data_IF_427426425470
#
_entry.id   IF_427426425470
#
_cell.length_a   1.000
_cell.length_b   1.000
_cell.length_c   1.000
_cell.angle_alpha   90.00
_cell.angle_beta   90.00
_cell.angle_gamma   90.00
#
_symmetry.space_group_name_H-M   'P 1'
#
loop_
_entity.id
_entity.type
_entity.pdbx_description
1 polymer ?
#
# COMPACT_ATOMS: atom_id res chain seq x y z
N UNK A 1 -13.87 -1.29 18.79
CA UNK A 1 -14.57 -0.73 18.09
C UNK A 1 -13.83 -0.42 17.55
N UNK A 2 -13.19 -0.37 16.10
CA UNK A 2 -12.36 0.16 15.04
C UNK A 2 -12.88 1.32 15.33
N UNK A 3 -11.60 2.65 15.43
CA UNK A 3 -11.88 4.30 15.18
C UNK A 3 -12.00 4.26 13.76
N UNK A 4 -11.83 3.25 12.83
CA UNK A 4 -11.97 3.59 11.10
C UNK A 4 -13.72 3.34 11.28
N UNK A 5 -14.06 2.13 12.37
CA UNK A 5 -16.19 2.08 12.16
C UNK A 5 -16.95 3.45 12.65
N UNK A 6 -16.01 4.62 13.99
CA UNK A 6 -16.38 5.30 14.27
C UNK A 6 -16.12 6.83 13.41
N UNK A 7 -15.21 7.00 12.54
CA UNK A 7 -14.92 7.64 12.29
C UNK A 7 -16.00 7.70 10.58
N UNK A 8 -15.88 6.12 10.09
CA UNK A 8 -17.01 5.88 9.28
C UNK A 8 -18.15 6.50 9.62
N UNK A 9 -18.79 5.75 10.52
CA UNK A 9 -20.09 5.89 11.05
C UNK A 9 -20.19 7.53 11.43
N UNK A 10 -19.55 8.26 12.00
CA UNK A 10 -19.93 9.64 12.54
C UNK A 10 -19.46 10.70 11.59
N UNK A 11 -18.57 10.39 10.41
CA UNK A 11 -18.61 11.90 9.29
C UNK A 11 -18.92 11.49 7.76
N UNK A 12 -19.10 10.03 7.63
CA UNK A 12 -19.04 9.29 6.39
C UNK A 12 -20.42 9.14 6.08
N UNK A 13 -21.31 8.51 6.85
CA UNK A 13 -22.29 8.19 6.20
C UNK A 13 -23.91 9.29 6.09
N UNK A 14 -23.46 10.64 6.73
CA UNK A 14 -24.39 11.79 7.30
C UNK A 14 -24.41 12.27 5.69
N UNK A 15 -25.53 12.88 4.80
CA UNK A 15 -25.07 13.17 3.41
C UNK A 15 -24.71 12.98 2.52
N UNK A 16 -24.13 11.57 2.57
CA UNK A 16 -23.04 11.28 1.47
C UNK A 16 -24.20 11.23 0.12
N UNK A 17 -23.22 11.64 -0.65
CA UNK A 17 -23.64 11.87 -2.33
C UNK A 17 -22.79 10.60 -2.84
N UNK A 18 -22.13 9.94 -2.66
CA UNK A 18 -21.10 8.52 -3.52
C UNK A 18 -20.94 7.76 -2.25
N UNK A 19 -21.16 6.34 -3.26
CA UNK A 19 -20.75 5.00 -2.64
C UNK A 19 -19.57 4.29 -3.10
N UNK A 20 -18.77 3.56 -2.65
CA UNK A 20 -17.94 2.93 -2.71
C UNK A 20 -17.92 1.17 -2.25
N UNK A 21 -18.10 0.61 -3.55
CA UNK A 21 -18.39 -1.06 -3.23
C UNK A 21 -17.47 -1.44 -3.66
N UNK A 22 -17.05 -2.73 -2.52
CA UNK A 22 -15.93 -3.65 -3.13
C UNK A 22 -16.43 -5.27 -1.69
N UNK A 23 -16.70 -5.50 -3.22
CA UNK A 23 -17.05 -6.88 -2.60
C UNK A 23 -18.43 -6.95 -1.55
N UNK A 24 -18.12 -7.02 -0.57
CA UNK A 24 -19.73 -7.05 0.42
C UNK A 24 -19.38 -5.95 1.23
N UNK A 25 -18.22 -5.25 1.17
CA UNK A 25 -18.58 -3.77 1.77
C UNK A 25 -18.90 -2.87 1.19
N UNK A 26 -19.47 -2.08 1.81
CA UNK A 26 -20.02 -0.69 1.42
C UNK A 26 -19.69 0.62 2.04
N UNK A 27 -19.07 1.74 1.37
CA UNK A 27 -18.57 2.35 2.26
C UNK A 27 -19.63 3.94 0.92
N UNK A 28 -20.27 4.41 2.29
CA UNK A 28 -20.96 5.65 1.69
C UNK A 28 -19.71 6.73 2.12
N UNK A 29 -19.76 7.78 1.21
CA UNK A 29 -18.81 8.66 1.38
C UNK A 29 -19.30 10.11 0.50
N UNK A 30 -17.88 10.96 0.70
CA UNK A 30 -18.61 12.40 0.33
C UNK A 30 -17.90 12.91 -1.04
N UNK A 31 -18.38 13.21 -2.09
CA UNK A 31 -17.74 13.87 -3.61
C UNK A 31 -16.65 14.48 -2.97
N UNK A 32 -17.50 15.47 -2.21
CA UNK A 32 -16.70 16.75 -2.30
C UNK A 32 -15.25 16.71 -1.22
N UNK A 33 -15.07 15.96 -0.25
CA UNK A 33 -13.55 15.14 0.11
C UNK A 33 -12.70 14.53 -0.67
N UNK A 34 -13.74 13.39 -1.26
CA UNK A 34 -12.87 13.05 -2.36
C UNK A 34 -12.08 13.38 -3.48
N UNK A 35 -12.92 14.41 -4.26
CA UNK A 35 -12.58 15.05 -5.26
C UNK A 35 -11.33 16.23 -5.00
N UNK A 36 -11.81 16.32 -4.35
CA UNK A 36 -10.67 17.68 -3.19
C UNK A 36 -9.65 17.13 -3.29
N UNK A 37 -9.08 15.62 -3.38
CA UNK A 37 -7.95 15.16 -2.80
C UNK A 37 -7.40 13.96 -4.40
N UNK A 38 -7.95 13.92 -5.26
CA UNK A 38 -8.32 12.95 -6.56
C UNK A 38 -8.24 13.38 -7.58
N UNK A 39 -7.73 13.64 -8.46
CA UNK A 39 -8.76 13.88 -9.98
C UNK A 39 -9.49 12.97 -10.59
N UNK A 40 -9.07 11.84 -10.29
CA UNK A 40 -9.42 10.55 -10.79
C UNK A 40 -10.82 10.60 -10.21
N UNK A 41 -11.25 10.93 -8.78
CA UNK A 41 -12.79 11.18 -8.50
C UNK A 41 -13.36 12.24 -9.12
N UNK A 42 -12.76 13.12 -9.27
CA UNK A 42 -13.39 14.40 -10.08
C UNK A 42 -13.83 13.80 -11.53
N UNK A 43 -12.93 13.05 -12.03
CA UNK A 43 -13.08 12.65 -13.41
C UNK A 43 -13.75 11.19 -13.38
N UNK A 44 -14.07 10.40 -12.58
CA UNK A 44 -15.15 9.44 -12.20
C UNK A 44 -16.76 9.67 -12.09
N UNK A 45 -16.87 10.91 -11.09
CA UNK A 45 -18.26 11.08 -10.65
C UNK A 45 -18.54 12.24 -11.34
N UNK A 46 -17.63 13.31 -12.53
CA UNK A 46 -18.45 13.47 -13.37
C UNK A 46 -19.40 13.15 -14.18
N UNK A 47 -20.85 14.63 -13.55
CA UNK A 47 -21.82 14.42 -14.16
C UNK A 47 -22.37 13.40 -15.15
N UNK A 48 -22.65 12.79 -15.98
CA UNK A 48 -22.88 11.75 -17.19
C UNK A 48 -21.56 11.64 -18.00
N UNK A 49 -20.28 11.45 -17.51
CA UNK A 49 -19.31 11.09 -18.07
C UNK A 49 -18.93 9.83 -18.16
N UNK A 50 -19.10 8.92 -17.16
CA UNK A 50 -19.30 7.53 -16.88
C UNK A 50 -20.44 7.27 -16.25
N UNK A 51 -20.79 5.89 -16.22
CA UNK A 51 -21.59 5.14 -15.28
C UNK A 51 -21.34 5.59 -13.69
N UNK A 52 -20.61 5.84 -13.00
CA UNK A 52 -20.34 6.34 -11.60
C UNK A 52 -20.65 7.59 -11.25
N UNK A 53 -20.44 8.15 -12.41
CA UNK A 53 -21.21 9.46 -12.50
C UNK A 53 -22.73 10.27 -12.70
N UNK A 54 -23.51 8.62 -12.80
CA UNK A 54 -25.19 8.47 -12.53
C UNK A 54 -25.37 8.48 -11.86
N UNK A 55 -24.81 7.05 -11.53
CA UNK A 55 -25.32 5.98 -10.12
C UNK A 55 -24.99 6.54 -8.91
N UNK A 56 -23.61 7.21 -9.37
CA UNK A 56 -22.84 7.62 -7.51
C UNK A 56 -22.35 6.42 -7.07
N UNK A 57 -22.30 5.49 -7.73
CA UNK A 57 -21.88 4.40 -7.24
C UNK A 57 -20.32 3.96 -7.97
N UNK A 58 -19.00 3.93 -6.74
CA UNK A 58 -17.93 3.26 -7.81
C UNK A 58 -17.61 1.65 -7.43
N UNK A 59 -17.19 0.80 -8.28
CA UNK A 59 -17.09 -0.32 -7.66
C UNK A 59 -15.12 -0.72 -7.97
N UNK A 60 -14.83 -1.46 -6.89
CA UNK A 60 -13.27 -1.62 -6.92
C UNK A 60 -13.03 -3.25 -5.78
N UNK A 61 -13.95 -3.99 -7.26
CA UNK A 61 -14.20 -5.31 -6.45
C UNK A 61 -12.87 -6.28 -7.08
N UNK A 62 -11.74 -5.37 -7.35
CA UNK A 62 -10.19 -6.15 -7.57
C UNK A 62 -9.46 -5.51 -6.35
N UNK A 63 -9.73 -4.52 -5.20
CA UNK A 63 -9.00 -4.37 -4.12
C UNK A 63 -9.13 -4.61 -2.94
N UNK A 64 -8.26 -4.71 -2.09
CA UNK A 64 -8.40 -4.96 -0.98
C UNK A 64 -9.43 -4.08 -0.03
N UNK A 65 -10.18 -4.42 0.49
CA UNK A 65 -11.23 -3.35 0.95
C UNK A 65 -10.91 -2.57 2.37
N UNK A 66 -9.54 -3.52 3.30
CA UNK A 66 -9.58 -2.68 4.52
C UNK A 66 -7.97 -1.60 3.38
N UNK A 67 -7.40 -1.82 2.35
CA UNK A 67 -6.90 -1.08 1.80
C UNK A 67 -7.41 0.23 1.31
N UNK A 68 -8.61 0.20 0.76
CA UNK A 68 -9.73 0.75 0.82
C UNK A 68 -10.36 2.22 1.78
N UNK A 69 -10.64 1.32 3.03
CA UNK A 69 -11.10 1.84 3.86
C UNK A 69 -10.03 2.59 4.36
N UNK A 70 -8.93 1.99 4.82
CA UNK A 70 -7.69 2.81 5.14
C UNK A 70 -7.16 4.52 4.33
N UNK A 71 -7.82 4.00 2.49
CA UNK A 71 -7.24 5.13 1.99
C UNK A 71 -8.29 6.24 2.06
N UNK A 72 -9.68 5.66 2.78
CA UNK A 72 -10.92 6.66 2.88
C UNK A 72 -10.89 7.32 4.13
N UNK A 73 -10.44 6.48 5.16
CA UNK A 73 -9.63 7.22 6.56
C UNK A 73 -8.76 8.56 5.87
N UNK A 74 -7.80 8.10 5.44
CA UNK A 74 -6.63 9.33 5.04
C UNK A 74 -7.35 10.30 4.38
N UNK A 75 -8.31 10.22 3.69
CA UNK A 75 -9.13 11.44 2.64
C UNK A 75 -9.28 12.29 3.52
N UNK A 76 -10.12 11.55 4.53
CA UNK A 76 -10.93 11.88 5.49
C UNK A 76 -9.93 13.23 6.87
N UNK A 77 -9.24 12.29 7.20
CA UNK A 77 -8.05 12.61 8.36
C UNK A 77 -6.71 12.71 7.92
N UNK A 78 -6.10 12.49 7.21
CA UNK A 78 -4.70 13.05 6.77
C UNK A 78 -3.84 12.09 7.10
N UNK A 79 -4.30 10.63 7.97
CA UNK A 79 -4.21 9.10 8.26
C UNK A 79 -4.88 7.95 8.38
N UNK A 80 -4.01 6.97 8.95
CA UNK A 80 -4.80 5.96 8.80
C UNK A 80 -4.19 4.92 9.60
N UNK A 81 -4.68 3.90 10.48
CA UNK A 81 -4.04 2.98 10.68
C UNK A 81 -3.99 1.82 10.33
N UNK A 82 -3.38 0.49 10.87
CA UNK A 82 -2.99 -0.62 10.28
C UNK A 82 -4.41 -1.35 10.92
N UNK A 83 -4.98 -1.77 10.07
CA UNK A 83 -5.88 -3.16 10.52
C UNK A 83 -5.91 -4.29 10.36
N UNK A 84 -5.72 -5.42 10.67
CA UNK A 84 -5.33 -6.29 11.25
C UNK A 84 -6.99 -7.29 10.88
N UNK A 85 -7.17 -8.07 10.33
CA UNK A 85 -8.35 -8.76 9.82
C UNK A 85 -8.47 -9.11 11.31
N UNK A 86 -10.26 -9.44 11.31
CA UNK A 86 -11.17 -9.60 12.32
C UNK A 86 -10.66 -10.13 13.53
N UNK A 87 -9.18 -11.19 13.91
CA UNK A 87 -9.41 -11.58 14.62
C UNK A 87 -7.79 -12.03 15.14
N UNK A 88 -7.16 -10.70 14.12
CA UNK A 88 -5.73 -10.99 14.94
C UNK A 88 -5.33 -9.84 15.34
N UNK A 89 -4.34 -9.42 16.03
CA UNK A 89 -3.32 -8.48 17.02
C UNK A 89 -2.21 -7.84 16.52
N UNK A 90 -1.95 -6.91 16.81
CA UNK A 90 -0.32 -6.36 16.26
C UNK A 90 0.84 -7.35 17.04
N UNK A 91 0.39 -8.32 18.39
CA UNK A 91 1.03 -8.82 18.74
C UNK A 91 1.33 -10.61 18.30
N UNK A 92 0.38 -10.53 17.29
CA UNK A 92 0.34 -12.04 16.62
C UNK A 92 1.67 -12.55 15.42
N UNK A 93 2.12 -14.04 15.59
CA UNK A 93 2.78 -13.53 14.66
C UNK A 93 3.05 -13.47 13.45
N UNK A 94 1.63 -13.31 12.98
CA UNK A 94 1.75 -13.44 11.64
C UNK A 94 1.53 -11.39 11.17
N UNK A 95 1.53 -11.08 12.41
CA UNK A 95 1.21 -9.68 12.32
C UNK A 95 2.28 -8.53 11.48
N UNK A 96 3.60 -8.92 12.04
CA UNK A 96 4.70 -8.33 11.14
C UNK A 96 4.30 -8.67 9.94
N UNK A 97 4.17 -9.40 8.72
CA UNK A 97 4.54 -9.44 7.63
C UNK A 97 3.08 -8.60 6.98
N UNK A 98 1.63 -9.02 7.77
CA UNK A 98 0.56 -8.53 7.19
C UNK A 98 0.38 -6.69 7.12
N UNK A 99 1.16 -6.44 8.26
CA UNK A 99 1.34 -4.85 7.91
C UNK A 99 2.15 -4.31 6.45
N UNK A 100 3.43 -5.16 6.55
CA UNK A 100 4.33 -4.92 5.27
C UNK A 100 3.29 -5.00 3.84
N UNK A 101 2.80 -5.81 4.01
CA UNK A 101 2.06 -6.07 2.58
C UNK A 101 0.88 -5.36 2.69
N UNK A 102 0.01 -4.94 3.85
CA UNK A 102 -1.32 -3.73 4.18
C UNK A 102 -0.84 -2.21 3.43
N UNK A 103 0.83 -2.00 3.51
CA UNK A 103 1.00 -0.30 3.57
C UNK A 103 0.93 -0.62 1.90
N UNK A 104 1.58 -1.58 0.62
CA UNK A 104 1.68 -2.09 -0.15
C UNK A 104 0.66 -1.77 -1.29
N UNK A 105 -0.46 -2.52 -0.48
CA UNK A 105 -1.87 -2.47 -1.19
C UNK A 105 -2.55 -1.30 -0.95
N UNK A 106 -2.88 -0.35 0.15
CA UNK A 106 -2.88 0.65 0.00
C UNK A 106 -2.02 1.85 -0.47
N UNK A 107 -0.76 1.25 -0.93
CA UNK A 107 -0.14 2.17 -2.13
C UNK A 107 -0.81 1.81 -3.62
N UNK A 108 -0.84 0.49 -3.47
CA UNK A 108 -1.97 0.10 -4.95
C UNK A 108 -2.97 0.91 -5.36
N UNK A 109 -4.16 1.16 -3.83
CA UNK A 109 -4.85 2.17 -4.32
C UNK A 109 -5.05 3.17 -4.69
N UNK A 110 -3.74 3.38 -3.10
CA UNK A 110 -3.47 5.12 -4.20
C UNK A 110 -3.04 5.92 -5.56
N UNK A 111 -2.12 4.91 -5.78
CA UNK A 111 -1.60 4.77 -7.15
C UNK A 111 -2.59 5.02 -8.59
N UNK A 112 -3.35 3.62 -8.61
CA UNK A 112 -4.98 3.48 -9.25
C UNK A 112 -5.34 5.19 -9.24
N UNK A 113 -5.85 5.70 -7.76
CA UNK A 113 -6.74 6.69 -7.74
C UNK A 113 -6.02 7.77 -7.63
N UNK A 114 -4.94 8.07 -8.04
CA UNK A 114 -3.96 8.91 -8.40
C UNK A 114 -3.82 9.84 -7.41
N UNK A 115 -3.66 9.53 -6.04
CA UNK A 115 -3.87 10.10 -4.80
C UNK A 115 -2.37 9.92 -4.29
N UNK A 116 -1.63 11.14 -4.77
CA UNK A 116 0.17 11.66 -4.36
C UNK A 116 0.29 11.04 -3.18
N UNK A 117 -0.42 12.63 -2.22
CA UNK A 117 -0.16 12.69 -1.15
C UNK A 117 0.01 11.48 -0.20
N UNK A 118 -1.09 10.52 -0.05
CA UNK A 118 -1.04 8.69 0.14
C UNK A 118 -0.48 7.93 0.04
N UNK A 119 0.51 7.77 -1.23
CA UNK A 119 1.47 7.16 -1.93
C UNK A 119 2.76 8.16 -0.49
N UNK A 120 3.11 8.80 -1.01
CA UNK A 120 3.81 9.67 0.11
C UNK A 120 3.67 9.16 1.59
N UNK A 121 2.42 9.01 1.82
CA UNK A 121 2.45 8.92 3.40
C UNK A 121 2.21 7.18 3.53
N UNK A 122 2.18 6.67 2.81
CA UNK A 122 2.41 4.86 2.97
C UNK A 122 3.72 4.28 2.73
N UNK A 123 4.94 5.30 1.93
CA UNK A 123 5.89 5.07 1.78
C UNK A 123 6.75 5.30 2.63
N UNK A 124 6.65 6.39 3.75
CA UNK A 124 7.28 6.55 5.08
C UNK A 124 5.97 5.76 5.80
N UNK A 125 5.90 4.89 6.36
CA UNK A 125 4.72 3.94 6.91
C UNK A 125 5.52 2.93 6.71
N UNK A 126 5.76 2.58 5.25
CA UNK A 126 6.37 0.91 5.01
C UNK A 126 7.86 1.25 5.20
N UNK A 127 8.53 2.08 4.59
CA UNK A 127 10.03 2.23 5.16
C UNK A 127 9.99 1.91 6.61
N UNK A 128 9.43 2.49 7.66
CA UNK A 128 9.28 1.93 9.37
C UNK A 128 8.80 0.77 9.56
N UNK A 129 7.73 0.43 9.01
CA UNK A 129 7.55 -1.17 8.84
C UNK A 129 8.46 -2.24 8.44
N UNK A 130 9.03 -2.13 7.18
CA UNK A 130 10.18 -2.94 6.54
C UNK A 130 11.14 -2.67 7.11
N UNK A 131 11.79 -1.74 8.34
CA UNK A 131 13.06 -1.73 8.81
C UNK A 131 12.66 -2.36 9.83
N UNK A 132 11.41 -2.60 10.63
CA UNK A 132 11.18 -3.00 12.21
C UNK A 132 11.62 -4.94 12.35
N UNK A 133 10.58 -5.31 10.84
CA UNK A 133 9.89 -6.40 10.40
C UNK A 133 11.06 -7.21 9.03
N UNK A 134 11.97 -7.24 8.63
CA UNK A 134 13.12 -7.32 7.58
C UNK A 134 13.40 -8.63 7.78
N UNK A 135 13.33 -8.93 9.46
CA UNK A 135 13.41 -10.77 9.43
C UNK A 135 12.24 -11.59 9.57
N UNK A 136 10.99 -11.05 8.94
CA UNK A 136 9.80 -11.94 8.97
C UNK A 136 9.72 -12.92 7.64
N UNK A 137 9.19 -14.30 7.67
CA UNK A 137 9.50 -14.83 6.72
C UNK A 137 8.63 -14.06 5.51
N UNK A 138 7.21 -13.21 5.28
CA UNK A 138 6.90 -12.50 4.53
C UNK A 138 7.95 -11.61 3.88
N UNK A 139 8.94 -10.64 4.72
CA UNK A 139 9.46 -9.66 3.59
C UNK A 139 9.76 -10.10 2.18
N UNK A 140 10.55 -11.42 1.65
CA UNK A 140 10.75 -11.78 0.56
C UNK A 140 9.64 -11.61 -0.46
N UNK A 141 8.49 -11.79 0.19
CA UNK A 141 6.72 -11.60 -1.13
C UNK A 141 6.78 -10.31 -1.34
N UNK A 142 6.91 -9.20 0.07
CA UNK A 142 6.76 -8.01 0.82
C UNK A 142 7.46 -7.21 -0.87
N UNK A 143 9.13 -7.65 -0.89
CA UNK A 143 9.85 -7.21 -1.73
C UNK A 143 9.32 -7.07 -2.93
N UNK A 144 8.77 -8.51 -3.36
CA UNK A 144 7.80 -9.33 -4.92
C UNK A 144 7.03 -8.26 -5.73
N UNK A 145 5.97 -8.04 -4.50
CA UNK A 145 4.74 -7.16 -4.46
C UNK A 145 5.52 -5.63 -4.56
N UNK A 146 6.23 -5.41 -3.76
CA UNK A 146 6.94 -3.79 -3.76
C UNK A 146 7.20 -3.43 -5.57
N UNK A 147 8.08 -4.70 -5.81
CA UNK A 147 8.51 -4.45 -7.43
C UNK A 147 6.91 -4.51 -8.20
N UNK A 148 6.23 -5.25 -8.25
CA UNK A 148 4.95 -5.50 -9.22
C UNK A 148 3.79 -3.93 -9.54
N UNK A 149 4.14 -3.81 -7.61
CA UNK A 149 3.16 -1.87 -7.75
C UNK A 149 3.81 -0.80 -8.41
N UNK A 150 5.20 -0.66 -7.83
CA UNK A 150 6.28 0.49 -7.99
C UNK A 150 6.97 -0.22 -9.71
N UNK A 151 6.48 0.60 -10.76
CA UNK A 151 7.15 0.06 -11.98
C UNK A 151 8.65 0.75 -12.36
N UNK A 152 9.17 0.73 -12.78
CA UNK A 152 11.05 1.42 -13.32
C UNK A 152 10.52 2.67 -13.77
N UNK A 153 11.09 3.98 -13.32
CA UNK A 153 11.13 4.87 -14.37
C UNK A 153 9.75 6.07 -14.16
N UNK A 154 9.17 5.61 -12.81
CA UNK A 154 8.22 6.59 -12.27
C UNK A 154 7.80 7.09 -11.10
N UNK A 155 6.92 7.82 -10.45
CA UNK A 155 6.69 7.64 -9.34
C UNK A 155 6.64 6.18 -8.53
N UNK A 156 7.31 6.13 -7.50
CA UNK A 156 7.30 4.95 -6.85
C UNK A 156 8.41 4.07 -6.68
N UNK A 157 9.69 4.96 -7.30
CA UNK A 157 10.89 4.16 -7.16
C UNK A 157 11.22 4.14 -5.64
N UNK A 158 10.66 5.29 -5.25
CA UNK A 158 10.77 4.56 -3.53
C UNK A 158 11.09 3.09 -3.10
N UNK A 159 9.69 3.28 -3.14
CA UNK A 159 9.39 1.21 -2.28
C UNK A 159 10.45 0.28 -2.85
N UNK A 160 11.00 0.37 -4.03
CA UNK A 160 12.14 0.10 -4.52
C UNK A 160 13.49 0.17 -4.10
N UNK A 161 13.33 1.52 -3.68
CA UNK A 161 15.01 1.92 -3.08
C UNK A 161 14.67 1.56 -1.40
N UNK A 162 13.93 1.79 -1.16
CA UNK A 162 13.61 1.10 0.65
C UNK A 162 13.77 -0.82 0.71
N UNK A 163 13.25 -1.08 -0.07
CA UNK A 163 13.71 -2.83 0.15
C UNK A 163 14.97 -3.07 -0.13
N UNK A 164 15.51 -2.33 -1.60
CA UNK A 164 16.87 -2.38 -1.46
C UNK A 164 18.14 -1.90 -1.09
N UNK A 165 17.87 -0.96 -0.22
CA UNK A 165 18.54 -0.56 1.12
C UNK A 165 18.35 -1.36 1.93
N UNK A 166 17.05 -1.79 2.58
CA UNK A 166 17.34 -3.03 3.29
C UNK A 166 17.84 -4.21 3.11
N UNK A 167 18.02 -4.56 2.24
CA UNK A 167 18.24 -5.87 1.45
C UNK A 167 19.94 -5.30 1.23
N UNK A 168 20.41 -4.90 1.34
CA UNK A 168 21.70 -4.34 1.05
C UNK A 168 22.20 -3.79 2.69
N UNK A 169 21.39 -3.50 3.20
CA UNK A 169 21.93 -3.04 5.01
C UNK A 169 22.09 -4.64 6.08
N UNK A 170 21.53 -5.45 5.29
CA UNK A 170 20.82 -6.77 6.49
C UNK A 170 21.58 -7.93 5.04
N UNK A 171 22.06 -7.47 3.94
CA UNK A 171 22.50 -8.50 2.99
C UNK A 171 23.26 -9.86 3.57
N UNK A 172 24.40 -9.69 5.00
CA UNK A 172 25.21 -10.78 5.64
C UNK A 172 24.06 -11.34 6.10
N UNK A 173 22.87 -11.38 6.80
CA UNK A 173 21.93 -12.25 6.97
C UNK A 173 21.10 -12.94 6.09
N UNK A 174 20.66 -11.95 4.80
CA UNK A 174 19.87 -12.54 3.77
C UNK A 174 20.50 -13.41 3.07
N UNK A 175 21.72 -13.39 2.95
CA UNK A 175 22.27 -14.26 1.85
C UNK A 175 23.07 -15.61 2.73
N UNK A 176 22.67 -15.59 4.15
CA UNK A 176 23.14 -16.96 4.56
C UNK A 176 22.71 -18.12 4.33
N UNK A 177 21.70 -18.12 3.95
CA UNK A 177 20.85 -19.73 3.37
C UNK A 177 20.44 -19.40 2.28
N UNK A 178 21.07 -21.18 1.53
CA UNK A 178 20.60 -20.79 -0.05
C UNK A 178 19.52 -21.10 0.00
N UNK A 179 18.78 -21.99 0.53
CA UNK A 179 17.37 -22.33 0.51
C UNK A 179 16.13 -21.59 0.99
N UNK A 180 16.80 -20.04 1.53
CA UNK A 180 15.84 -19.31 2.08
C UNK A 180 14.63 -18.58 1.23
N UNK A 181 13.37 -18.43 1.43
CA UNK A 181 12.57 -17.30 1.11
C UNK A 181 12.85 -16.54 0.62
N UNK A 182 14.22 -16.14 0.93
CA UNK A 182 14.67 -14.41 0.16
C UNK A 182 15.63 -15.17 -1.27
N UNK A 183 16.43 -16.08 -1.02
CA UNK A 183 16.85 -16.78 -2.24
C UNK A 183 16.23 -17.09 -3.36
N UNK A 184 14.90 -17.90 -3.32
CA UNK A 184 13.93 -17.99 -3.84
C UNK A 184 13.02 -17.13 -4.73
N UNK A 185 12.88 -16.11 -3.89
CA UNK A 185 12.35 -14.39 -4.51
C UNK A 185 13.17 -13.89 -5.41
N UNK A 186 14.95 -14.24 -5.25
CA UNK A 186 15.66 -13.75 -5.86
C UNK A 186 15.74 -14.43 -7.37
N UNK A 187 15.18 -15.77 -7.42
CA UNK A 187 15.30 -15.99 -8.80
C UNK A 187 14.15 -15.88 -9.61
N UNK A 188 13.36 -15.29 -8.97
CA UNK A 188 11.88 -14.92 -10.00
C UNK A 188 11.92 -13.78 -9.58
N UNK A 189 12.61 -12.55 -9.03
CA UNK A 189 12.87 -11.66 -9.35
C UNK A 189 14.03 -10.63 -9.69
N UNK A 190 14.25 -10.72 -11.28
CA UNK A 190 15.59 -9.72 -11.80
C UNK A 190 15.63 -8.76 -11.55
N UNK A 191 14.33 -7.71 -11.42
CA UNK A 191 14.35 -6.54 -11.94
C UNK A 191 14.74 -6.28 -10.14
N UNK A 192 14.60 -6.66 -9.05
CA UNK A 192 15.63 -6.56 -8.11
C UNK A 192 16.77 -6.90 -7.32
N UNK A 193 16.46 -7.71 -8.65
CA UNK A 193 18.54 -8.42 -8.26
C UNK A 193 19.41 -7.64 -8.99
N UNK A 194 19.07 -7.02 -10.34
CA UNK A 194 19.92 -5.71 -10.78
C UNK A 194 19.68 -4.74 -10.09
N UNK A 195 19.04 -3.85 -9.47
CA UNK A 195 18.90 -2.96 -8.76
C UNK A 195 19.55 -3.39 -7.18
N UNK A 196 19.25 -3.98 -6.46
CA UNK A 196 20.44 -4.64 -5.35
C UNK A 196 22.04 -4.59 -5.76
N UNK A 197 22.40 -5.69 -6.89
CA UNK A 197 23.42 -5.61 -7.87
C UNK A 197 23.93 -3.95 -8.37
N UNK A 198 23.86 -3.47 -8.43
CA UNK A 198 24.06 -1.90 -8.77
C UNK A 198 24.27 -1.31 -7.27
N UNK A 199 23.53 -1.22 -6.29
CA UNK A 199 23.99 -0.72 -5.36
C UNK A 199 24.61 -1.57 -4.50
N UNK A 200 24.82 -2.36 -4.21
CA UNK A 200 26.02 -3.55 -3.91
C UNK A 200 27.71 -2.70 -4.58
N UNK A 201 27.62 -2.83 -5.52
CA UNK A 201 28.40 -2.61 -6.38
C UNK A 201 28.95 -0.99 -6.18
N UNK A 202 27.77 0.03 -6.44
CA UNK A 202 28.18 1.35 -5.77
C UNK A 202 28.97 1.59 -4.30
N UNK A 203 28.58 1.09 -3.19
CA UNK A 203 28.99 0.50 -2.10
C UNK A 203 30.29 0.63 -1.73
N UNK A 204 30.78 -0.74 -2.80
CA UNK A 204 32.04 -0.93 -3.00
C UNK A 204 33.47 -0.14 -3.52
N UNK A 205 32.96 0.90 -4.51
CA UNK A 205 33.77 2.22 -5.12
C UNK A 205 33.93 3.36 -4.42
N UNK A 206 33.44 3.60 -3.21
CA UNK A 206 33.75 4.83 -2.35
C UNK A 206 34.75 4.46 -1.15
N UNK A 207 35.51 4.50 -1.80
CA UNK A 207 37.27 4.86 -1.48
C UNK A 207 37.31 6.27 -0.44
#
# INVERSE_FOLDING_TARGET
MDMMDEVLKRHVGTYSDLTIVSGMREFKVHKFVLCGRSDWFEKATKKDAFVEGRTGVIKMDHDDSDAIAAMLAYLYTGTYEVTFPRNMSESSPEAPGHIMMFHLQVYTVADQLRIVDLKLHVEERFQIAASEYWKDPSFPATIQFAYSVAPPGLEGNELRKIVVELAVKNAKHLFTDKESSFSKMMEGNAEFGRDLSKRLAGKCFRF
#
